data_IF_850969881575
#
_entry.id   IF_850969881575
#
_cell.length_a   1.000
_cell.length_b   1.000
_cell.length_c   1.000
_cell.angle_alpha   90.00
_cell.angle_beta   90.00
_cell.angle_gamma   90.00
#
_symmetry.space_group_name_H-M   'P 1'
#
loop_
_entity.id
_entity.type
_entity.pdbx_description
1 polymer ?
#
# COMPACT_ATOMS: atom_id res chain seq x y z
N UNK A 1 -8.65 18.61 -6.62
CA UNK A 1 -7.34 18.37 -6.00
C UNK A 1 -7.41 18.03 -4.69
N UNK A 2 -7.97 18.32 -3.66
CA UNK A 2 -7.88 17.36 -2.37
C UNK A 2 -7.82 15.76 -2.35
N UNK A 3 -8.79 15.50 -3.43
CA UNK A 3 -8.40 13.54 -3.46
C UNK A 3 -6.96 13.44 -3.71
N UNK A 4 -6.45 13.78 -5.08
CA UNK A 4 -5.15 13.86 -5.06
C UNK A 4 -4.03 14.08 -3.92
N UNK A 5 -4.08 15.00 -3.35
CA UNK A 5 -3.51 15.25 -2.34
C UNK A 5 -3.04 14.46 -0.92
N UNK A 6 -4.62 13.78 -0.65
CA UNK A 6 -5.26 12.55 0.17
C UNK A 6 -4.06 11.39 -0.68
N UNK A 7 -4.45 11.36 -1.71
CA UNK A 7 -3.25 9.99 -2.20
C UNK A 7 -2.30 10.36 -2.59
N UNK A 8 -1.77 11.20 -2.15
CA UNK A 8 -0.46 11.17 -2.16
C UNK A 8 0.33 11.18 -1.10
N UNK A 9 -0.67 11.68 0.29
CA UNK A 9 -0.39 11.39 1.71
C UNK A 9 -0.21 10.13 2.18
N UNK A 10 -0.91 9.46 1.58
CA UNK A 10 -1.58 7.91 1.63
C UNK A 10 0.02 7.17 1.07
N UNK A 11 0.44 7.44 0.20
CA UNK A 11 1.19 6.97 -0.74
C UNK A 11 2.75 7.04 -0.01
N UNK A 12 2.68 8.23 0.87
CA UNK A 12 4.15 8.89 0.85
C UNK A 12 4.14 8.42 2.78
N UNK A 13 2.99 8.11 2.94
CA UNK A 13 2.66 7.52 4.38
C UNK A 13 3.50 5.85 4.56
N UNK A 14 2.56 5.04 3.22
CA UNK A 14 3.21 3.98 3.02
C UNK A 14 4.66 3.06 2.62
N UNK A 15 4.82 3.75 1.99
CA UNK A 15 6.10 4.00 0.94
C UNK A 15 7.60 2.96 2.31
N UNK A 16 7.57 4.12 3.37
CA UNK A 16 8.89 3.64 4.08
C UNK A 16 8.20 2.04 4.73
N UNK A 17 7.31 1.61 5.06
CA UNK A 17 7.02 0.39 5.37
C UNK A 17 6.81 -0.86 4.39
N UNK A 18 7.00 -0.75 3.21
CA UNK A 18 6.61 -1.81 2.55
C UNK A 18 7.90 -2.62 2.32
N UNK A 19 9.17 -2.40 2.43
CA UNK A 19 10.21 -3.24 2.75
C UNK A 19 10.54 -4.02 3.89
N UNK A 20 9.33 -3.61 4.47
CA UNK A 20 9.29 -4.69 6.10
C UNK A 20 8.25 -5.46 6.23
N UNK A 21 7.40 -5.17 4.94
CA UNK A 21 6.04 -6.46 4.93
C UNK A 21 6.34 -7.53 5.39
N UNK A 22 7.26 -8.58 4.05
CA UNK A 22 7.51 -9.98 3.99
C UNK A 22 8.63 -10.30 4.92
N UNK A 23 8.96 -11.12 5.59
CA UNK A 23 10.24 -11.65 6.34
C UNK A 23 11.45 -11.78 5.68
N UNK A 24 12.44 -11.34 6.27
CA UNK A 24 13.55 -11.65 5.18
C UNK A 24 14.70 -12.34 5.67
N UNK A 25 14.93 -12.99 4.47
CA UNK A 25 16.39 -14.57 4.79
C UNK A 25 15.25 -15.73 5.87
N UNK A 26 16.09 -16.03 6.81
CA UNK A 26 15.59 -16.71 7.61
C UNK A 26 14.44 -16.47 8.55
N UNK A 27 14.13 -15.22 8.53
CA UNK A 27 12.97 -15.03 9.57
C UNK A 27 11.71 -16.08 9.18
N UNK A 28 10.77 -16.29 10.46
CA UNK A 28 9.62 -17.54 10.57
C UNK A 28 9.06 -16.15 9.99
N UNK A 29 7.30 -16.62 9.64
CA UNK A 29 6.38 -15.49 9.01
C UNK A 29 5.83 -15.65 10.50
N UNK A 30 5.70 -14.17 11.28
CA UNK A 30 4.79 -13.83 12.29
C UNK A 30 3.70 -13.16 12.15
N UNK A 31 2.68 -12.74 13.30
CA UNK A 31 1.69 -12.05 13.36
C UNK A 31 1.75 -10.58 12.58
N UNK A 32 3.10 -9.95 13.26
CA UNK A 32 3.66 -8.81 12.70
C UNK A 32 3.76 -8.66 11.35
N UNK A 33 4.19 -9.42 10.80
CA UNK A 33 4.58 -9.88 9.59
C UNK A 33 2.84 -9.94 8.26
N UNK A 34 2.03 -10.67 8.63
CA UNK A 34 0.24 -10.61 8.39
C UNK A 34 -0.02 -9.39 8.30
N UNK A 35 0.35 -8.73 9.98
CA UNK A 35 -0.45 -7.31 9.86
C UNK A 35 -0.34 -6.39 8.85
N UNK A 36 1.28 -5.77 8.59
CA UNK A 36 2.01 -5.37 7.89
C UNK A 36 1.20 -5.59 6.32
N UNK A 37 1.32 -6.67 5.85
CA UNK A 37 0.77 -7.22 5.00
C UNK A 37 -0.52 -6.98 4.62
N UNK A 38 -1.24 -6.97 5.56
CA UNK A 38 -3.16 -6.29 5.46
C UNK A 38 -3.11 -5.20 5.04
N UNK A 39 -2.11 -4.32 6.23
CA UNK A 39 -1.98 -2.98 5.84
C UNK A 39 -1.87 -2.30 4.30
N UNK A 40 -0.26 -2.87 3.76
CA UNK A 40 -0.57 -2.98 2.55
C UNK A 40 -1.28 -2.89 1.65
N UNK A 41 -2.18 -4.39 1.77
CA UNK A 41 -3.15 -4.52 0.75
C UNK A 41 -4.26 -3.38 1.06
N UNK A 42 -4.88 -3.06 2.29
CA UNK A 42 -5.70 -1.79 2.59
C UNK A 42 -5.05 -0.82 1.92
N UNK A 43 -3.98 -0.32 1.55
CA UNK A 43 -3.21 0.82 1.19
C UNK A 43 -3.43 0.77 -0.24
N UNK A 44 -3.03 -0.10 -1.10
CA UNK A 44 -3.39 -0.93 -2.11
C UNK A 44 -4.78 -0.56 -2.70
N UNK A 45 -5.31 -0.74 -2.36
CA UNK A 45 -7.63 -0.91 -1.95
C UNK A 45 -7.42 0.61 -2.56
N UNK A 46 -7.18 1.57 -1.37
CA UNK A 46 -7.53 2.65 -1.14
C UNK A 46 -6.98 4.01 -2.55
N UNK A 47 -5.31 3.27 -2.70
CA UNK A 47 -5.30 4.00 -4.13
C UNK A 47 -6.10 3.51 -5.19
N UNK A 48 -5.84 2.46 -5.47
CA UNK A 48 -6.76 2.07 -6.53
C UNK A 48 -8.30 2.38 -6.80
N UNK A 49 -8.91 2.72 -5.21
CA UNK A 49 -10.07 3.07 -5.66
C UNK A 49 -10.60 4.73 -6.11
N UNK A 50 -9.21 5.11 -5.31
CA UNK A 50 -8.95 6.78 -5.48
C UNK A 50 -8.31 7.38 -6.98
N UNK A 51 -7.72 6.24 -7.97
CA UNK A 51 -7.29 6.47 -9.07
C UNK A 51 -8.54 6.32 -9.73
N UNK A 52 -8.80 5.42 -9.36
CA UNK A 52 -10.52 4.83 -10.60
C UNK A 52 -11.58 6.45 -10.38
N UNK A 53 -11.58 7.06 -9.46
CA UNK A 53 -12.37 8.45 -8.91
C UNK A 53 -11.72 9.61 -10.00
N UNK A 54 -10.86 9.21 -10.39
CA UNK A 54 -9.81 10.36 -10.97
C UNK A 54 -9.90 9.51 -12.20
N UNK A 55 -10.11 8.97 -12.66
CA UNK A 55 -10.49 8.08 -13.97
C UNK A 55 -9.15 7.67 -14.66
N UNK A 56 -7.95 7.21 -13.62
CA UNK A 56 -6.64 7.22 -13.72
C UNK A 56 -6.71 5.36 -13.26
N UNK A 57 -6.86 4.57 -14.38
CA UNK A 57 -6.68 2.95 -14.17
C UNK A 57 -5.55 2.56 -13.45
N UNK A 58 -5.54 2.12 -12.06
CA UNK A 58 -4.86 1.74 -11.22
C UNK A 58 -3.72 0.56 -12.11
N UNK A 59 -2.46 0.36 -12.56
CA UNK A 59 -1.76 -0.75 -13.16
C UNK A 59 -2.09 -2.51 -12.10
N UNK A 60 -2.30 -2.97 -12.44
CA UNK A 60 -2.73 -4.48 -11.82
C UNK A 60 -0.99 -4.61 -11.20
N UNK A 61 -0.16 -3.84 -11.98
CA UNK A 61 1.46 -5.16 -11.66
C UNK A 61 2.26 -3.40 -12.04
N UNK A 62 3.28 -3.58 -11.17
CA UNK A 62 4.28 -1.99 -11.84
C UNK A 62 5.54 -2.85 -12.14
#
# INVERSE_FOLDING_TARGET
DRLARHLVAVADAALPFLPTVLPRGGEKPSAAHRARLALAEAVGAVLAGGLALLGIDAPEHL
#
